data_IF_688758178792
#
_entry.id   IF_688758178792
#
_cell.length_a   1.000
_cell.length_b   1.000
_cell.length_c   1.000
_cell.angle_alpha   90.00
_cell.angle_beta   90.00
_cell.angle_gamma   90.00
#
_symmetry.space_group_name_H-M   'P 1'
#
loop_
_entity.id
_entity.type
_entity.pdbx_description
1 polymer ?
#
# COMPACT_ATOMS: atom_id res chain seq x y z
N UNK A 1 -27.39 9.64 13.13
CA UNK A 1 -27.65 9.06 11.45
C UNK A 1 -27.66 10.12 10.52
N UNK A 2 -26.67 10.35 9.37
CA UNK A 2 -27.01 10.99 8.18
C UNK A 2 -28.23 11.21 7.68
N UNK A 3 -28.74 12.29 7.68
CA UNK A 3 -30.09 12.21 7.45
C UNK A 3 -29.99 12.88 5.73
N UNK A 4 -29.13 12.73 5.17
CA UNK A 4 -28.99 13.03 3.47
C UNK A 4 -29.13 11.54 2.94
N UNK A 5 -28.99 10.44 3.74
CA UNK A 5 -28.51 9.42 2.83
C UNK A 5 -29.80 8.12 2.81
N UNK A 6 -30.25 7.72 1.75
CA UNK A 6 -31.22 7.01 1.82
C UNK A 6 -30.90 5.36 2.78
N UNK A 7 -32.00 4.55 3.68
CA UNK A 7 -31.97 4.23 4.30
C UNK A 7 -31.44 2.87 4.41
N UNK A 8 -30.83 2.60 3.38
CA UNK A 8 -30.23 1.39 2.63
C UNK A 8 -28.74 1.71 2.18
N UNK A 9 -28.28 2.92 2.64
CA UNK A 9 -27.11 3.21 1.73
C UNK A 9 -26.00 3.60 3.40
N UNK A 10 -24.84 3.17 2.82
CA UNK A 10 -23.45 3.56 3.86
C UNK A 10 -22.79 4.69 3.44
N UNK A 11 -22.57 5.44 3.78
CA UNK A 11 -21.30 6.07 3.75
C UNK A 11 -20.24 6.28 4.26
N UNK A 12 -18.91 5.97 4.33
CA UNK A 12 -17.74 6.32 5.58
C UNK A 12 -16.46 7.02 4.89
N UNK A 13 -15.87 7.98 5.36
CA UNK A 13 -14.64 8.32 4.98
C UNK A 13 -13.47 7.65 5.58
N UNK A 14 -12.64 6.69 5.26
CA UNK A 14 -11.81 6.19 5.90
C UNK A 14 -10.28 6.29 5.20
N UNK A 15 -9.55 6.68 5.61
CA UNK A 15 -7.60 6.96 5.02
C UNK A 15 -7.18 5.49 5.07
N UNK A 16 -7.64 4.71 4.97
CA UNK A 16 -7.24 3.23 4.87
C UNK A 16 -6.13 2.97 3.58
N UNK A 17 -4.89 3.13 3.45
CA UNK A 17 -4.07 2.99 2.41
C UNK A 17 -4.15 1.60 1.24
N UNK A 18 -4.00 1.44 -0.03
CA UNK A 18 -4.18 0.28 -0.97
C UNK A 18 -3.65 -0.72 -0.20
N UNK A 19 -3.70 -1.72 0.01
CA UNK A 19 -3.21 -3.16 0.18
C UNK A 19 -2.53 -3.45 -0.96
N UNK A 20 -2.90 -3.29 -1.84
CA UNK A 20 -1.88 -4.21 -3.03
C UNK A 20 -0.90 -3.25 -3.57
N UNK A 21 -0.77 -1.53 -3.13
CA UNK A 21 0.17 -0.48 -3.26
C UNK A 21 1.02 -1.23 -1.52
N UNK A 22 0.74 -1.02 -0.59
CA UNK A 22 1.24 -1.11 0.59
C UNK A 22 1.76 -2.45 1.02
N UNK A 23 1.25 -3.24 0.65
CA UNK A 23 1.95 -4.56 1.15
C UNK A 23 2.93 -5.20 0.15
N UNK A 24 2.26 -5.20 -1.16
CA UNK A 24 3.50 -5.50 -2.20
C UNK A 24 4.32 -4.43 -2.17
N UNK A 25 4.20 -3.50 -1.52
CA UNK A 25 5.65 -2.60 -1.24
C UNK A 25 6.66 -2.49 -0.58
N UNK A 26 5.89 -2.70 0.58
CA UNK A 26 6.79 -3.12 1.90
C UNK A 26 7.35 -4.61 1.59
N UNK A 27 6.79 -5.89 1.13
CA UNK A 27 7.43 -6.60 0.54
C UNK A 27 8.69 -7.05 0.10
N UNK A 28 8.37 -5.98 -1.02
CA UNK A 28 9.35 -5.53 -1.75
C UNK A 28 10.27 -4.79 -1.22
N UNK A 29 10.62 -4.03 -0.78
CA UNK A 29 11.23 -3.46 0.13
C UNK A 29 12.22 -4.29 1.04
N UNK A 30 11.54 -5.68 2.16
CA UNK A 30 12.27 -6.38 2.29
C UNK A 30 12.80 -7.15 1.79
N UNK A 31 12.15 -7.70 0.61
CA UNK A 31 12.84 -8.28 -0.63
C UNK A 31 14.42 -7.77 -1.02
N UNK A 32 14.20 -6.35 -1.17
CA UNK A 32 15.46 -5.63 -1.95
C UNK A 32 16.26 -5.65 -0.87
N UNK A 33 16.22 -5.14 0.40
CA UNK A 33 16.94 -5.37 1.55
C UNK A 33 17.85 -6.66 1.87
N UNK A 34 16.93 -7.97 2.29
CA UNK A 34 17.13 -9.30 2.15
C UNK A 34 18.44 -9.78 0.82
N UNK A 35 17.78 -9.44 -0.54
CA UNK A 35 18.58 -9.59 -1.78
C UNK A 35 20.14 -8.26 -1.81
N UNK A 36 20.18 -7.57 -1.23
CA UNK A 36 21.39 -7.10 -0.76
C UNK A 36 22.66 -7.45 0.37
N UNK A 37 21.50 -8.28 1.67
CA UNK A 37 22.45 -8.65 2.39
C UNK A 37 22.70 -9.90 2.29
N UNK A 38 22.28 -10.41 1.65
CA UNK A 38 22.36 -12.03 0.53
C UNK A 38 24.10 -12.06 -0.26
N UNK A 39 24.23 -10.39 -0.53
CA UNK A 39 25.06 -10.14 -1.50
C UNK A 39 24.78 -10.80 -3.27
N UNK A 40 23.94 -10.82 -3.58
CA UNK A 40 22.92 -11.20 -4.87
C UNK A 40 22.96 -10.00 -5.75
N UNK A 41 22.48 -8.67 -5.10
CA UNK A 41 22.39 -7.72 -5.93
C UNK A 41 23.56 -6.45 -5.12
N UNK A 42 24.27 -5.46 -6.22
CA UNK A 42 25.29 -4.98 -5.90
C UNK A 42 25.63 -3.65 -5.00
N UNK A 43 25.65 -3.29 -4.02
CA UNK A 43 25.13 -1.58 -3.61
C UNK A 43 25.35 -0.30 -4.71
N UNK A 44 24.33 -0.04 -4.70
CA UNK A 44 23.59 0.92 -6.10
C UNK A 44 23.26 2.14 -4.52
N UNK A 45 23.68 3.07 -5.56
CA UNK A 45 23.67 4.95 -4.92
C UNK A 45 22.03 5.23 -4.67
N UNK A 46 21.23 4.27 -5.86
CA UNK A 46 19.35 4.36 -5.40
C UNK A 46 19.35 3.61 -4.43
N UNK A 47 19.60 2.50 -4.41
CA UNK A 47 19.43 1.68 -2.94
C UNK A 47 19.64 2.08 -1.27
N UNK A 48 20.76 2.97 -1.52
CA UNK A 48 21.17 3.80 -0.64
C UNK A 48 20.01 4.97 -0.35
N UNK A 49 19.95 5.45 -1.32
CA UNK A 49 18.50 6.46 -0.93
C UNK A 49 17.23 6.41 -0.81
N UNK A 50 17.08 5.12 -0.98
CA UNK A 50 15.64 4.33 -0.57
C UNK A 50 15.74 4.20 0.55
N UNK A 51 16.69 3.56 1.44
CA UNK A 51 16.90 2.70 2.70
C UNK A 51 16.93 4.01 3.63
N UNK A 52 17.95 5.15 3.20
CA UNK A 52 17.75 6.59 4.11
C UNK A 52 16.29 7.03 4.00
N UNK A 53 15.75 6.81 2.92
CA UNK A 53 14.42 7.93 2.91
C UNK A 53 13.65 6.73 4.04
N UNK A 54 13.39 5.74 3.64
CA UNK A 54 12.41 4.36 4.64
C UNK A 54 12.67 4.85 5.99
N UNK A 55 14.34 5.04 6.34
CA UNK A 55 14.68 5.34 8.27
C UNK A 55 14.47 6.32 8.31
N UNK A 56 14.53 7.89 7.56
CA UNK A 56 14.19 9.21 7.75
C UNK A 56 12.86 9.41 8.29
N UNK A 57 12.03 8.40 6.83
CA UNK A 57 10.70 8.58 7.59
C UNK A 57 9.71 7.83 8.50
N UNK A 58 10.61 6.75 9.21
CA UNK A 58 9.41 5.87 9.54
C UNK A 58 10.38 5.68 10.95
N UNK A 59 11.70 6.02 11.72
CA UNK A 59 12.46 5.70 12.21
C UNK A 59 12.06 6.91 13.64
N UNK A 60 11.34 8.20 13.39
CA UNK A 60 11.52 8.98 13.85
C UNK A 60 10.01 8.90 14.60
N UNK A 61 8.88 8.06 14.15
CA UNK A 61 7.71 7.64 14.56
C UNK A 61 7.91 6.61 14.92
N UNK A 62 8.91 5.23 15.69
CA UNK A 62 8.87 4.30 16.00
C UNK A 62 9.38 4.76 17.36
N UNK A 63 9.74 5.79 17.72
CA UNK A 63 10.50 6.05 19.02
C UNK A 63 9.97 7.41 19.89
N UNK A 64 8.69 8.06 19.24
CA UNK A 64 7.64 8.70 19.64
C UNK A 64 6.65 7.91 20.43
N UNK A 65 6.96 8.08 22.07
CA UNK A 65 5.58 8.06 22.50
C UNK A 65 4.38 7.80 22.65
N UNK A 66 4.20 8.95 21.17
CA UNK A 66 2.74 9.29 21.39
C UNK A 66 2.07 8.25 20.62
N UNK A 67 0.51 8.63 20.99
CA UNK A 67 -0.19 7.71 19.22
C UNK A 67 -0.06 8.17 18.41
N UNK A 68 0.65 7.25 17.08
CA UNK A 68 0.86 7.20 16.01
C UNK A 68 -0.24 6.54 15.66
N UNK A 69 -0.70 7.28 14.31
CA UNK A 69 -1.75 6.71 13.43
C UNK A 69 -1.04 6.78 11.86
N UNK A 70 -2.19 5.72 11.21
CA UNK A 70 -1.85 5.21 9.87
C UNK A 70 -0.78 6.73 8.44
N UNK A 71 -1.37 7.62 9.12
CA UNK A 71 -1.04 8.92 8.16
C UNK A 71 0.49 9.67 8.27
N UNK A 72 1.30 8.76 9.64
CA UNK A 72 2.67 9.05 9.54
C UNK A 72 3.21 8.26 8.53
N UNK A 73 2.80 6.97 7.68
CA UNK A 73 3.28 6.29 7.18
C UNK A 73 3.03 6.66 5.78
N UNK A 74 2.39 7.38 5.54
CA UNK A 74 2.31 8.22 4.15
C UNK A 74 3.72 9.04 3.41
N UNK A 75 4.57 9.10 3.92
CA UNK A 75 5.77 9.72 4.17
C UNK A 75 6.71 8.59 3.39
N UNK A 76 6.34 7.35 4.28
CA UNK A 76 7.66 6.03 3.96
C UNK A 76 7.17 5.58 2.81
N UNK A 77 5.42 5.54 2.19
CA UNK A 77 5.20 4.61 1.04
C UNK A 77 6.21 5.20 -0.19
N UNK A 78 6.32 6.39 -0.52
CA UNK A 78 6.92 6.63 -1.93
C UNK A 78 8.26 5.60 -2.34
N UNK A 79 9.19 5.57 -0.94
CA UNK A 79 10.60 5.43 -0.81
C UNK A 79 10.04 3.56 -1.19
N UNK A 80 9.41 2.90 -0.11
CA UNK A 80 9.25 1.05 -0.30
C UNK A 80 8.67 1.26 -2.02
N UNK A 81 8.04 1.99 -2.32
CA UNK A 81 7.43 1.70 -3.77
C UNK A 81 8.40 2.09 -4.75
N UNK A 82 9.52 2.88 -4.68
CA UNK A 82 10.44 3.05 -5.25
C UNK A 82 11.27 1.68 -5.34
N UNK A 83 11.59 1.66 -3.85
CA UNK A 83 12.42 -0.20 -4.19
C UNK A 83 11.64 -1.27 -4.24
N UNK A 84 10.65 -1.29 -4.25
CA UNK A 84 9.80 -2.16 -4.81
C UNK A 84 9.90 -1.95 -6.82
N UNK A 85 9.53 -1.38 -6.84
CA UNK A 85 10.05 -0.81 -8.60
C UNK A 85 11.42 -1.07 -8.83
N UNK A 86 12.14 -1.00 -7.94
CA UNK A 86 13.62 -1.53 -8.66
C UNK A 86 13.92 -2.95 -8.17
N UNK A 87 13.20 -3.80 -7.15
CA UNK A 87 13.22 -4.88 -6.98
C UNK A 87 13.20 -5.94 -8.40
N UNK A 88 11.91 -5.13 -8.55
CA UNK A 88 11.29 -5.67 -10.05
C UNK A 88 11.76 -5.38 -11.08
N UNK A 89 12.39 -4.20 -11.62
CA UNK A 89 13.61 -4.35 -12.53
C UNK A 89 14.67 -4.89 -12.40
N UNK A 90 15.79 -5.51 -11.18
CA UNK A 90 16.36 -6.52 -11.19
C UNK A 90 16.24 -7.61 -11.05
N UNK A 91 14.47 -8.29 -10.93
CA UNK A 91 14.11 -9.30 -11.54
C UNK A 91 13.92 -9.56 -12.80
N UNK A 92 13.17 -8.54 -13.42
CA UNK A 92 13.35 -8.48 -15.05
C UNK A 92 14.22 -8.76 -15.83
N UNK A 93 15.63 -8.09 -15.38
CA UNK A 93 16.76 -8.34 -15.64
C UNK A 93 17.55 -9.53 -15.82
N UNK A 94 16.84 -10.43 -14.51
CA UNK A 94 17.57 -11.97 -14.73
C UNK A 94 16.36 -12.84 -14.82
N UNK A 95 15.47 -12.22 -15.16
CA UNK A 95 14.22 -13.76 -16.04
C UNK A 95 13.50 -12.18 -16.54
N UNK A 96 13.65 -12.63 -17.58
CA UNK A 96 12.61 -11.74 -18.69
C UNK A 96 11.19 -12.37 -18.84
N UNK A 97 11.05 -13.66 -18.75
CA UNK A 97 9.30 -14.00 -18.25
C UNK A 97 8.67 -13.34 -17.46
N UNK A 98 9.61 -12.85 -16.51
CA UNK A 98 8.95 -11.51 -15.28
C UNK A 98 8.31 -10.70 -15.29
N UNK A 99 8.42 -10.44 -16.90
CA UNK A 99 7.79 -8.66 -17.33
C UNK A 99 6.14 -8.71 -17.00
N UNK A 100 5.46 -9.59 -17.25
CA UNK A 100 4.21 -9.80 -16.99
C UNK A 100 4.21 -8.80 -15.48
N UNK A 101 4.71 -9.57 -14.46
CA UNK A 101 4.15 -9.31 -12.73
C UNK A 101 4.02 -7.94 -12.73
N UNK A 102 4.60 -6.43 -13.47
CA UNK A 102 4.57 -5.56 -13.54
C UNK A 102 3.02 -4.98 -13.64
N UNK A 103 2.58 -5.65 -14.80
CA UNK A 103 1.03 -5.66 -15.03
C UNK A 103 0.22 -6.14 -14.60
N UNK A 104 0.36 -7.14 -13.96
CA UNK A 104 -0.81 -7.76 -13.52
C UNK A 104 -0.83 -6.94 -11.97
N UNK A 105 0.58 -6.50 -11.69
CA UNK A 105 0.91 -5.41 -10.55
C UNK A 105 -0.24 -4.61 -10.34
N UNK A 106 0.26 -3.69 -11.71
CA UNK A 106 -0.72 -2.37 -11.87
C UNK A 106 -2.18 -2.90 -11.88
N UNK A 107 -2.74 -3.43 -12.48
CA UNK A 107 -3.95 -3.90 -12.83
C UNK A 107 -4.81 -4.37 -11.25
N UNK A 108 -3.74 -5.16 -10.44
CA UNK A 108 -4.28 -5.15 -9.23
C UNK A 108 -4.31 -3.65 -8.25
N UNK A 109 -3.25 -3.10 -8.26
CA UNK A 109 -3.66 -1.97 -7.77
C UNK A 109 -4.55 -1.14 -8.10
N UNK A 110 -5.03 -0.70 -9.45
CA UNK A 110 -6.23 -0.19 -10.29
C UNK A 110 -7.57 -0.58 -9.69
N UNK A 111 -7.58 -2.23 -9.71
CA UNK A 111 -8.78 -2.93 -9.08
C UNK A 111 -9.03 -2.37 -7.82
N UNK A 112 -8.09 -2.62 -6.89
CA UNK A 112 -8.47 -1.61 -5.34
C UNK A 112 -8.24 -0.74 -5.17
N UNK A 113 -8.18 0.25 -6.36
CA UNK A 113 -8.29 1.42 -6.12
C UNK A 113 -9.88 1.58 -6.41
N UNK A 114 -10.22 1.26 -7.50
CA UNK A 114 -11.83 1.20 -8.23
C UNK A 114 -12.77 0.46 -6.54
N UNK A 115 -12.69 -0.60 -6.01
CA UNK A 115 -13.02 -1.20 -4.93
C UNK A 115 -12.97 -0.31 -4.03
N UNK A 116 -12.06 0.22 -3.57
CA UNK A 116 -11.95 0.88 -2.33
C UNK A 116 -12.28 2.72 -2.74
N UNK A 117 -12.40 3.15 -4.03
CA UNK A 117 -13.01 4.36 -3.69
C UNK A 117 -14.20 4.78 -3.28
N UNK A 118 -14.79 4.21 -2.89
CA UNK A 118 -16.11 5.16 -2.42
C UNK A 118 -15.96 5.26 -0.59
N UNK A 119 -15.28 3.95 -0.03
CA UNK A 119 -14.72 4.12 1.46
C UNK A 119 -13.58 5.34 1.67
N UNK A 120 -13.15 6.22 0.32
CA UNK A 120 -11.69 7.06 0.77
C UNK A 120 -12.55 8.45 0.19
N UNK A 121 -13.77 8.30 -0.79
CA UNK A 121 -14.30 9.60 -1.07
C UNK A 121 -15.41 9.91 -0.76
N UNK A 122 -16.17 8.91 0.42
CA UNK A 122 -17.36 9.08 1.04
C UNK A 122 -18.44 8.98 0.14
N UNK A 123 -18.30 8.33 -0.98
CA UNK A 123 -19.40 7.97 -1.91
C UNK A 123 -20.32 7.34 -1.37
N UNK A 124 -21.64 7.28 -1.44
CA UNK A 124 -22.91 6.34 -1.19
C UNK A 124 -22.83 5.23 -1.73
N UNK A 125 -22.88 4.21 -1.29
CA UNK A 125 -23.12 2.75 -1.48
C UNK A 125 -23.61 1.58 -0.93
N UNK A 126 -24.66 1.03 -1.34
CA UNK A 126 -25.60 -0.03 -0.78
C UNK A 126 -25.06 -0.94 0.08
N UNK A 127 -25.54 -0.75 1.41
CA UNK A 127 -25.23 -2.23 2.31
C UNK A 127 -24.32 -3.29 2.42
N UNK A 128 -25.05 -3.89 0.94
CA UNK A 128 -24.47 -5.05 0.71
C UNK A 128 -23.16 -5.22 0.33
N UNK A 129 -23.07 -3.69 -0.45
CA UNK A 129 -21.86 -3.78 -1.19
C UNK A 129 -20.77 -3.20 -0.23
N UNK A 130 -21.39 -2.65 0.81
CA UNK A 130 -20.07 -2.34 2.03
C UNK A 130 -19.78 -3.32 2.56
N UNK A 131 -20.90 -4.52 3.41
CA UNK A 131 -20.78 -5.78 3.62
C UNK A 131 -19.83 -6.55 2.79
N UNK A 132 -19.64 -6.71 1.76
CA UNK A 132 -18.73 -6.87 0.42
C UNK A 132 -17.14 -6.75 1.27
N UNK A 133 -16.92 -5.42 0.47
CA UNK A 133 -15.96 -4.76 0.94
C UNK A 133 -15.32 -5.23 1.46
N UNK A 134 -15.88 -5.14 3.08
CA UNK A 134 -15.54 -5.15 4.65
C UNK A 134 -14.80 -6.56 4.63
N UNK A 135 -15.11 -7.58 3.68
CA UNK A 135 -14.52 -8.91 4.16
C UNK A 135 -13.16 -9.08 2.85
N UNK A 136 -12.69 -7.93 2.13
CA UNK A 136 -11.91 -7.78 1.42
C UNK A 136 -10.46 -7.24 2.51
N UNK A 137 -9.37 -7.14 1.81
CA UNK A 137 -7.95 -6.41 2.64
C UNK A 137 -8.32 -5.33 3.05
N UNK A 138 -8.26 -4.65 4.62
CA UNK A 138 -8.54 -3.10 4.62
C UNK A 138 -10.05 -2.83 5.03
N UNK A 139 -11.05 -3.83 4.11
CA UNK A 139 -12.20 -3.29 4.11
C UNK A 139 -12.92 -3.41 5.36
N UNK A 140 -12.60 -3.71 6.27
CA UNK A 140 -12.89 -3.73 8.22
C UNK A 140 -12.71 -2.70 8.36
N UNK A 141 -11.44 -1.57 8.29
CA UNK A 141 -11.10 -0.66 8.24
C UNK A 141 -11.73 0.82 7.41
N UNK A 142 -12.56 0.20 6.74
CA UNK A 142 -13.65 1.03 6.09
C UNK A 142 -15.22 1.27 6.55
N UNK A 143 -15.47 -0.32 6.70
CA UNK A 143 -16.77 -0.80 6.77
C UNK A 143 -17.37 -1.73 7.96
N UNK A 144 -16.13 -1.60 9.16
CA UNK A 144 -16.42 -2.72 9.80
C UNK A 144 -16.94 -2.40 11.23
N UNK A 145 -17.63 -1.34 11.12
CA UNK A 145 -18.21 -0.79 12.51
C UNK A 145 -19.60 -1.18 12.52
#
# INVERSE_FOLDING_TARGET
FNSYIAPAQVSTLSASGNPAVWWVSAVGAVALLWARLAKRVAPDKAMQVFCVGVLANFLPWVLVSRCTFIYHFFATVPFILMATVYALQKLEQRYPEAHFLKWCWIGFAALFFVLMYPGISGLAVPAEWAAFLSKLPGGKLMYGA
#
